data_IF_916046337399
#
_entry.id   IF_916046337399
#
_cell.length_a   1.000
_cell.length_b   1.000
_cell.length_c   1.000
_cell.angle_alpha   90.00
_cell.angle_beta   90.00
_cell.angle_gamma   90.00
#
_symmetry.space_group_name_H-M   'P 1'
#
loop_
_entity.id
_entity.type
_entity.pdbx_description
1 polymer ?
#
# COMPACT_ATOMS: atom_id res chain seq x y z
N UNK A 1 -8.32 2.24 -5.00
CA UNK A 1 -6.82 2.69 -4.25
C UNK A 1 -5.85 2.00 -3.99
N UNK A 2 -4.39 2.73 -3.75
CA UNK A 2 -3.48 2.08 -3.22
C UNK A 2 -3.14 1.69 -1.92
N UNK A 3 -3.29 0.06 -1.26
CA UNK A 3 -3.28 0.29 -0.24
C UNK A 3 -1.96 -0.07 1.02
N UNK A 4 -1.32 -0.56 -0.45
CA UNK A 4 -0.10 -0.90 0.19
C UNK A 4 0.84 -0.90 -0.92
N UNK A 5 2.27 -0.70 -0.45
CA UNK A 5 3.50 -0.61 -1.54
C UNK A 5 3.76 -1.02 -2.90
N UNK A 6 3.49 -2.44 -1.79
CA UNK A 6 4.10 -4.02 -3.69
C UNK A 6 2.29 -3.37 -4.44
N UNK A 7 1.39 -2.51 -4.64
CA UNK A 7 0.51 -2.92 -5.28
C UNK A 7 1.05 -2.69 -6.71
N UNK A 8 2.08 -1.63 -7.06
CA UNK A 8 2.06 -1.45 -8.39
C UNK A 8 3.18 -2.34 -9.07
N UNK A 9 3.62 -3.02 -8.11
CA UNK A 9 4.52 -4.21 -8.23
C UNK A 9 3.92 -5.76 -8.74
N UNK A 10 2.56 -5.94 -8.34
CA UNK A 10 1.71 -7.01 -8.67
C UNK A 10 2.35 -7.89 -9.43
N UNK A 11 1.87 -7.33 -10.99
CA UNK A 11 2.31 -8.38 -11.67
C UNK A 11 4.10 -8.71 -11.93
N UNK A 12 4.72 -8.38 -11.68
CA UNK A 12 5.89 -8.75 -11.19
C UNK A 12 6.44 -9.92 -10.56
N UNK A 13 5.62 -9.39 -9.40
CA UNK A 13 5.66 -10.54 -8.32
C UNK A 13 4.70 -11.88 -8.86
N UNK A 14 3.46 -12.13 -9.57
CA UNK A 14 3.17 -13.36 -10.37
C UNK A 14 3.95 -13.48 -11.47
N UNK A 15 4.80 -12.68 -11.95
CA UNK A 15 5.64 -13.37 -13.17
C UNK A 15 5.24 -12.99 -14.16
N UNK A 16 4.24 -12.15 -14.41
CA UNK A 16 3.60 -11.82 -15.70
C UNK A 16 4.06 -10.43 -16.37
N UNK A 17 5.41 -9.54 -15.87
CA UNK A 17 6.12 -8.73 -15.94
C UNK A 17 7.49 -8.82 -15.65
N UNK A 18 8.74 -8.27 -16.54
CA UNK A 18 9.99 -8.12 -15.80
C UNK A 18 9.81 -6.87 -15.27
N UNK A 19 10.64 -6.59 -13.93
CA UNK A 19 10.75 -5.88 -12.90
C UNK A 19 12.09 -4.96 -13.83
N UNK A 20 11.95 -3.75 -13.68
CA UNK A 20 13.24 -2.61 -13.95
C UNK A 20 14.44 -3.22 -13.68
N UNK A 21 14.30 -3.87 -12.30
CA UNK A 21 15.63 -3.85 -11.04
C UNK A 21 15.26 -4.94 -10.01
N UNK A 22 16.18 -6.11 -9.89
CA UNK A 22 15.59 -7.16 -9.46
C UNK A 22 15.58 -6.55 -7.66
N UNK A 23 15.91 -5.26 -7.39
CA UNK A 23 15.25 -4.76 -6.13
C UNK A 23 14.99 -3.27 -6.29
N UNK A 24 14.27 -2.79 -5.82
CA UNK A 24 13.29 -1.52 -5.73
C UNK A 24 12.80 -1.19 -4.60
N UNK A 25 13.42 0.17 -4.45
CA UNK A 25 12.53 0.59 -2.92
C UNK A 25 11.82 1.94 -2.76
N UNK A 26 10.87 2.49 -2.23
CA UNK A 26 9.64 3.41 -2.79
C UNK A 26 9.15 3.72 -1.70
N UNK A 27 8.55 5.07 -1.48
CA UNK A 27 7.46 5.54 -0.57
C UNK A 27 6.26 5.64 -1.33
N UNK A 28 5.86 4.79 -1.07
CA UNK A 28 4.25 4.62 -1.77
C UNK A 28 2.89 5.21 -0.33
N UNK A 29 2.28 6.34 -1.68
CA UNK A 29 0.91 6.71 -0.61
C UNK A 29 -0.15 5.82 -0.73
N UNK A 30 -0.42 6.04 0.35
CA UNK A 30 -1.58 4.58 1.02
C UNK A 30 -2.73 5.23 1.46
N UNK A 31 -3.94 4.44 0.61
CA UNK A 31 -5.19 5.07 1.33
C UNK A 31 -6.29 3.76 1.62
N UNK A 32 -6.58 3.39 3.12
CA UNK A 32 -7.23 2.15 3.32
C UNK A 32 -8.80 2.89 3.89
N UNK A 33 -9.50 2.98 3.15
CA UNK A 33 -10.73 3.30 3.10
C UNK A 33 -12.17 2.61 2.85
N UNK A 34 -11.66 1.21 2.45
CA UNK A 34 -12.65 0.14 1.52
C UNK A 34 -11.90 -1.17 1.59
N UNK A 35 -12.73 -1.65 1.54
CA UNK A 35 -12.64 -3.54 1.77
C UNK A 35 -11.90 -4.32 2.49
N UNK A 36 -10.70 -5.07 2.33
CA UNK A 36 -10.28 -6.22 3.53
C UNK A 36 -9.57 -4.70 4.20
N UNK A 37 -9.08 -4.02 3.71
CA UNK A 37 -8.51 -3.07 4.33
C UNK A 37 -9.17 -1.52 4.55
N UNK A 38 -9.65 -1.39 5.55
CA UNK A 38 -10.59 -0.33 5.71
C UNK A 38 -10.24 0.39 7.46
N UNK A 39 -9.63 1.21 7.39
CA UNK A 39 -9.51 1.84 8.65
C UNK A 39 -10.69 2.74 9.09
N UNK A 40 -11.56 3.27 8.16
CA UNK A 40 -12.00 4.53 8.19
C UNK A 40 -12.86 4.44 9.54
N UNK A 41 -13.21 3.66 10.48
CA UNK A 41 -13.94 3.91 11.70
C UNK A 41 -13.14 3.86 12.66
N UNK A 42 -12.10 3.57 12.70
CA UNK A 42 -10.77 3.60 13.90
C UNK A 42 -10.19 5.33 14.06
N UNK A 43 -10.35 5.88 12.66
CA UNK A 43 -9.78 6.92 12.70
C UNK A 43 -10.08 7.88 13.61
N UNK A 44 -9.43 8.67 14.62
CA UNK A 44 -9.75 9.33 16.04
C UNK A 44 -10.16 8.38 16.98
N UNK A 45 -10.19 7.61 16.98
CA UNK A 45 -10.59 6.23 17.98
C UNK A 45 -9.00 6.07 18.34
N UNK A 46 -8.10 5.89 17.79
CA UNK A 46 -6.83 5.55 18.35
C UNK A 46 -5.92 6.47 17.66
N UNK A 47 -4.84 6.56 17.85
CA UNK A 47 -3.73 6.91 17.55
C UNK A 47 -2.79 6.87 16.83
N UNK A 48 -2.79 5.50 16.23
CA UNK A 48 -2.47 4.88 14.97
C UNK A 48 -2.77 4.58 13.80
N UNK A 49 -3.98 4.69 14.09
CA UNK A 49 -4.82 4.30 12.17
C UNK A 49 -4.73 5.74 11.43
N UNK A 50 -5.01 5.48 10.51
CA UNK A 50 -5.07 6.30 9.44
C UNK A 50 -5.66 6.00 8.33
N UNK A 51 -6.07 7.00 7.67
CA UNK A 51 -6.71 6.54 6.12
C UNK A 51 -5.62 6.71 5.26
N UNK A 52 -5.35 8.19 5.26
CA UNK A 52 -3.83 8.36 4.17
C UNK A 52 -2.45 8.14 5.09
N UNK A 53 -1.92 7.47 4.11
CA UNK A 53 -0.10 7.69 4.95
C UNK A 53 0.65 6.70 4.23
N UNK A 54 1.99 7.09 4.31
CA UNK A 54 2.93 6.71 3.57
C UNK A 54 3.80 5.44 4.04
N UNK A 55 3.50 4.73 3.01
CA UNK A 55 4.29 3.33 3.26
C UNK A 55 5.99 3.15 3.10
N UNK A 56 6.70 2.94 3.25
CA UNK A 56 8.38 3.07 2.97
C UNK A 56 8.69 1.18 3.05
N UNK A 57 9.10 1.20 1.63
CA UNK A 57 9.58 0.03 1.87
C UNK A 57 10.54 -0.34 0.53
#
# INVERSE_FOLDING_TARGET
FTNAGMAQFKEYFLGNGTPKSPRIADTQKCLRVSGKHNDLEEVGIDTYHHTFFALKG
#
